data_IF_483396865185
#
_entry.id   IF_483396865185
#
_cell.length_a   1.000
_cell.length_b   1.000
_cell.length_c   1.000
_cell.angle_alpha   90.00
_cell.angle_beta   90.00
_cell.angle_gamma   90.00
#
_symmetry.space_group_name_H-M   'P 1'
#
loop_
_entity.id
_entity.type
_entity.pdbx_description
1 polymer ?
#
# COMPACT_ATOMS: atom_id res chain seq x y z
N UNK A 1 30.33 -43.54 71.31
CA UNK A 1 30.10 -44.04 69.20
C UNK A 1 28.79 -44.16 69.27
N UNK A 2 28.01 -43.23 68.55
CA UNK A 2 26.46 -42.99 68.16
C UNK A 2 26.43 -42.62 66.29
N UNK A 3 26.05 -43.41 65.49
CA UNK A 3 26.55 -43.60 64.01
C UNK A 3 25.51 -42.06 63.29
N UNK A 4 26.35 -41.37 62.14
CA UNK A 4 26.16 -40.97 61.24
C UNK A 4 24.93 -40.82 60.64
N UNK A 5 23.60 -40.02 60.49
CA UNK A 5 22.39 -40.57 59.25
C UNK A 5 23.26 -40.82 58.21
N UNK A 6 22.85 -42.08 57.50
CA UNK A 6 22.85 -41.88 55.83
C UNK A 6 21.71 -41.15 55.58
N UNK A 7 22.19 -40.13 54.07
CA UNK A 7 21.39 -39.26 53.70
C UNK A 7 21.03 -40.53 52.65
N UNK A 8 19.79 -40.91 52.53
CA UNK A 8 19.06 -41.53 51.64
C UNK A 8 19.07 -41.29 49.85
N UNK A 9 20.12 -42.00 49.37
CA UNK A 9 20.33 -41.71 47.68
C UNK A 9 19.21 -42.24 47.31
N UNK A 10 18.06 -41.84 47.27
CA UNK A 10 17.08 -42.23 46.22
C UNK A 10 16.95 -42.32 44.83
N UNK A 11 17.55 -43.28 44.27
CA UNK A 11 17.96 -43.17 42.92
C UNK A 11 16.98 -43.22 42.09
N UNK A 12 16.03 -42.54 41.93
CA UNK A 12 14.71 -42.44 41.22
C UNK A 12 14.99 -42.50 39.31
N UNK A 13 15.23 -43.55 38.83
CA UNK A 13 14.73 -43.59 37.62
C UNK A 13 14.15 -43.14 36.99
N UNK A 14 13.74 -42.85 35.89
CA UNK A 14 12.25 -42.15 34.86
C UNK A 14 11.56 -43.40 34.77
N UNK A 15 10.41 -43.10 34.86
CA UNK A 15 8.92 -44.42 34.74
C UNK A 15 8.58 -44.56 33.48
N UNK A 16 8.42 -45.57 32.51
CA UNK A 16 7.79 -45.75 31.75
C UNK A 16 6.87 -45.17 30.96
N UNK A 17 6.10 -44.91 32.20
CA UNK A 17 5.18 -43.62 31.69
C UNK A 17 5.27 -42.33 31.55
N UNK A 18 6.06 -41.82 32.20
CA UNK A 18 6.80 -40.34 32.10
C UNK A 18 7.51 -40.22 30.92
N UNK A 19 8.10 -40.99 30.49
CA UNK A 19 8.42 -41.21 28.95
C UNK A 19 7.56 -40.86 28.01
N UNK A 20 6.73 -42.07 28.31
CA UNK A 20 5.28 -41.64 27.15
C UNK A 20 4.80 -40.26 26.54
N UNK A 21 4.79 -40.04 27.95
CA UNK A 21 4.03 -39.10 28.39
C UNK A 21 4.64 -37.35 27.83
N UNK A 22 5.74 -37.55 28.19
CA UNK A 22 6.58 -36.31 27.77
C UNK A 22 7.15 -36.46 26.29
N UNK A 23 7.31 -37.77 25.39
CA UNK A 23 6.91 -37.64 24.18
C UNK A 23 5.53 -37.49 23.47
N UNK A 24 4.43 -37.70 24.17
CA UNK A 24 3.35 -37.19 23.77
C UNK A 24 3.32 -35.59 23.91
N UNK A 25 3.38 -35.35 24.98
CA UNK A 25 3.69 -33.53 25.17
C UNK A 25 4.37 -32.60 24.22
N UNK A 26 5.87 -33.46 24.14
CA UNK A 26 6.60 -32.88 23.15
C UNK A 26 6.11 -32.57 21.90
N UNK A 27 5.55 -33.89 21.35
CA UNK A 27 4.88 -34.22 19.52
C UNK A 27 3.43 -32.85 19.14
N UNK A 28 2.80 -32.71 20.37
CA UNK A 28 1.96 -31.78 20.45
C UNK A 28 2.76 -30.36 20.42
N UNK A 29 3.07 -30.14 21.27
CA UNK A 29 4.10 -28.76 20.89
C UNK A 29 4.90 -28.55 20.08
N UNK A 30 5.74 -29.75 19.35
CA UNK A 30 5.99 -29.48 18.40
C UNK A 30 5.64 -29.43 17.05
N UNK A 31 4.57 -30.01 16.75
CA UNK A 31 3.19 -29.69 16.15
C UNK A 31 2.11 -28.13 16.10
N UNK A 32 2.42 -28.02 17.07
CA UNK A 32 1.91 -26.31 17.11
C UNK A 32 3.18 -25.64 16.15
N UNK A 33 4.40 -25.49 17.03
CA UNK A 33 5.51 -24.70 16.49
C UNK A 33 5.62 -24.91 15.05
N UNK A 34 5.50 -26.00 14.19
CA UNK A 34 6.02 -26.22 12.84
C UNK A 34 4.67 -25.23 12.41
N UNK A 35 3.37 -25.38 12.90
CA UNK A 35 2.18 -24.68 12.19
C UNK A 35 2.26 -22.79 12.51
N UNK A 36 3.12 -22.22 13.70
CA UNK A 36 3.04 -20.89 13.95
C UNK A 36 4.82 -20.63 13.02
N UNK A 37 5.33 -21.23 12.66
CA UNK A 37 6.69 -20.66 12.17
C UNK A 37 6.46 -21.12 10.38
N UNK A 38 5.55 -22.13 10.06
CA UNK A 38 4.94 -22.08 8.46
C UNK A 38 3.81 -20.85 8.46
N UNK A 39 3.02 -20.15 9.26
CA UNK A 39 2.39 -19.66 8.60
C UNK A 39 3.18 -17.84 8.96
N UNK A 40 3.94 -17.79 9.77
CA UNK A 40 4.54 -16.45 10.13
C UNK A 40 5.59 -16.18 8.88
N UNK A 41 6.22 -16.96 8.03
CA UNK A 41 7.26 -17.34 6.41
C UNK A 41 6.04 -16.79 5.55
N UNK A 42 4.91 -17.25 5.61
CA UNK A 42 4.50 -16.74 4.77
C UNK A 42 3.80 -15.42 4.38
N UNK A 43 3.78 -14.70 5.57
CA UNK A 43 2.84 -13.41 5.62
C UNK A 43 3.94 -12.14 5.52
N UNK A 44 5.45 -12.75 5.51
CA UNK A 44 6.33 -11.30 5.31
C UNK A 44 6.70 -11.08 4.11
N UNK A 45 6.55 -11.55 3.13
CA UNK A 45 6.53 -11.33 1.73
C UNK A 45 5.66 -10.38 1.01
N UNK A 46 4.39 -10.85 1.44
CA UNK A 46 3.18 -10.21 0.65
C UNK A 46 3.23 -8.42 1.04
N UNK A 47 3.33 -8.31 1.96
CA UNK A 47 3.29 -6.56 2.16
C UNK A 47 5.07 -5.97 1.62
N UNK A 48 5.79 -6.54 1.45
CA UNK A 48 7.30 -5.76 0.34
C UNK A 48 6.62 -5.25 -1.17
N UNK A 49 6.11 -6.63 -1.65
CA UNK A 49 5.83 -6.50 -3.02
C UNK A 49 4.43 -6.14 -3.25
N UNK A 50 3.57 -5.98 -2.28
CA UNK A 50 2.47 -4.98 -2.19
C UNK A 50 2.82 -3.47 -2.25
N UNK A 51 3.50 -2.99 -1.53
CA UNK A 51 4.21 -1.79 -1.17
C UNK A 51 5.22 -1.56 -2.29
N UNK A 52 6.05 -2.54 -3.11
CA UNK A 52 6.65 -1.70 -4.33
C UNK A 52 6.37 -1.99 -5.61
N UNK A 53 4.49 -2.57 -5.89
CA UNK A 53 3.48 -2.57 -6.58
C UNK A 53 2.75 -1.24 -6.77
N UNK A 54 2.71 -1.36 -6.00
CA UNK A 54 1.61 0.05 -5.07
C UNK A 54 2.32 1.48 -5.77
N UNK A 55 3.48 1.39 -5.80
CA UNK A 55 3.82 2.85 -5.44
C UNK A 55 4.07 3.65 -6.89
N UNK A 56 4.20 2.55 -8.53
CA UNK A 56 4.10 3.31 -9.88
C UNK A 56 3.12 4.63 -9.59
N UNK A 57 1.98 4.39 -9.62
CA UNK A 57 0.71 5.36 -9.65
C UNK A 57 0.78 6.41 -9.06
N UNK A 58 1.11 6.36 -7.44
CA UNK A 58 1.07 7.25 -6.47
C UNK A 58 2.21 8.37 -6.99
N UNK A 59 3.64 7.62 -7.38
CA UNK A 59 4.59 8.41 -7.71
C UNK A 59 4.40 8.98 -9.15
N UNK A 60 3.32 8.91 -10.05
CA UNK A 60 2.97 9.43 -11.27
C UNK A 60 2.28 10.85 -10.25
N UNK A 61 0.95 10.56 -9.57
CA UNK A 61 -0.05 11.45 -9.20
C UNK A 61 1.04 12.75 -7.94
N UNK A 62 2.26 11.94 -7.06
CA UNK A 62 2.66 13.02 -7.02
C UNK A 62 3.18 13.92 -7.84
N UNK A 63 4.30 13.80 -8.97
CA UNK A 63 4.91 14.48 -9.75
C UNK A 63 3.75 15.70 -10.34
N UNK A 64 2.89 14.86 -10.85
CA UNK A 64 2.04 15.48 -11.36
C UNK A 64 1.22 17.15 -10.36
N UNK A 65 1.14 16.45 -9.15
CA UNK A 65 0.73 17.19 -8.16
C UNK A 65 1.67 18.31 -7.80
N UNK A 66 3.41 17.99 -8.06
CA UNK A 66 4.25 18.98 -8.02
C UNK A 66 4.20 20.36 -8.85
N UNK A 67 3.82 19.60 -10.45
CA UNK A 67 3.85 20.21 -10.97
C UNK A 67 2.44 20.96 -11.24
N UNK A 68 1.29 20.88 -10.75
CA UNK A 68 -0.11 21.56 -10.89
C UNK A 68 0.48 23.00 -10.08
N UNK A 69 1.10 22.65 -8.82
CA UNK A 69 1.44 24.22 -7.98
C UNK A 69 2.72 25.24 -8.63
N UNK A 70 3.70 23.91 -9.30
CA UNK A 70 4.07 25.09 -10.74
C UNK A 70 3.45 25.66 -11.27
N UNK A 71 2.11 24.95 -11.77
CA UNK A 71 1.29 25.84 -12.85
C UNK A 71 0.61 26.77 -12.57
N UNK A 72 0.19 26.20 -11.30
CA UNK A 72 -0.69 27.39 -10.83
C UNK A 72 -0.22 29.45 -10.43
N UNK A 73 1.86 28.72 -10.06
CA UNK A 73 2.63 30.05 -10.01
C UNK A 73 3.16 31.06 -11.17
N UNK A 74 2.92 29.84 -12.51
CA UNK A 74 3.78 30.16 -13.75
C UNK A 74 2.30 30.78 -15.16
N UNK A 75 1.62 29.99 -15.15
CA UNK A 75 0.19 30.17 -15.68
C UNK A 75 -0.09 31.50 -15.49
N UNK A 76 -0.47 32.06 -17.12
CA UNK A 76 -0.88 34.23 -16.70
C UNK A 76 -2.32 33.70 -17.20
N UNK A 77 -2.98 32.77 -17.45
CA UNK A 77 -4.81 33.09 -18.41
C UNK A 77 -5.38 31.83 -17.69
N UNK A 78 -4.56 30.25 -17.61
CA UNK A 78 -5.52 29.04 -16.79
C UNK A 78 -5.04 28.04 -16.34
N UNK A 79 -4.34 28.35 -15.66
CA UNK A 79 -3.40 27.13 -15.19
C UNK A 79 -3.68 25.70 -14.88
N UNK A 80 -5.95 25.56 -15.26
CA UNK A 80 -6.02 23.91 -14.83
C UNK A 80 -6.23 23.85 -16.67
N UNK A 81 -6.31 24.28 -17.52
CA UNK A 81 -6.63 23.96 -18.49
C UNK A 81 -4.78 23.89 -19.83
N UNK A 82 -3.96 24.28 -18.78
CA UNK A 82 -2.54 24.04 -19.03
C UNK A 82 -2.23 23.00 -18.30
N UNK A 83 -2.25 22.87 -17.03
CA UNK A 83 -2.46 21.46 -16.46
C UNK A 83 -2.95 20.08 -17.47
N UNK A 84 -4.21 20.52 -17.37
CA UNK A 84 -4.70 19.28 -18.20
C UNK A 84 -3.97 18.78 -19.50
N UNK A 85 -3.40 19.51 -20.26
CA UNK A 85 -3.17 19.45 -21.18
C UNK A 85 -1.70 19.06 -21.19
N UNK A 86 -0.65 19.37 -20.47
CA UNK A 86 0.25 18.19 -19.61
C UNK A 86 0.21 17.21 -19.51
N UNK A 87 -1.03 16.94 -18.40
CA UNK A 87 -1.33 15.71 -17.78
C UNK A 87 -2.20 14.66 -19.35
N UNK A 88 -2.62 15.07 -19.71
CA UNK A 88 -2.84 14.20 -21.20
C UNK A 88 -1.27 14.23 -22.29
N UNK A 89 -0.74 14.66 -22.19
CA UNK A 89 0.08 14.47 -23.01
C UNK A 89 1.58 13.73 -22.03
N UNK A 90 1.50 13.95 -21.13
CA UNK A 90 3.03 13.51 -19.96
C UNK A 90 3.22 12.11 -19.83
N UNK A 91 2.25 11.09 -20.62
CA UNK A 91 2.40 9.41 -20.18
C UNK A 91 3.73 8.96 -21.51
N UNK A 92 3.96 10.48 -22.42
CA UNK A 92 4.67 9.84 -23.61
C UNK A 92 6.05 10.59 -22.63
N UNK A 93 6.95 9.88 -23.00
CA UNK A 93 8.72 9.89 -22.95
C UNK A 93 8.94 11.03 -23.36
N UNK A 94 8.28 11.85 -24.81
CA UNK A 94 8.63 12.67 -25.64
C UNK A 94 8.47 14.24 -24.83
N UNK A 95 7.23 13.88 -23.95
CA UNK A 95 6.87 15.40 -23.98
C UNK A 95 7.08 15.54 -22.77
N UNK A 96 7.48 17.28 -22.20
CA UNK A 96 7.70 18.18 -21.54
C UNK A 96 6.17 18.61 -20.79
N UNK A 97 6.43 18.16 -19.50
CA UNK A 97 6.66 17.28 -18.61
C UNK A 97 6.39 15.54 -18.86
N UNK A 98 7.48 14.70 -18.35
CA UNK A 98 7.31 13.64 -18.14
C UNK A 98 6.91 13.08 -17.57
N UNK A 99 5.43 12.54 -16.51
CA UNK A 99 5.20 12.23 -15.26
C UNK A 99 5.97 10.43 -14.99
N UNK A 100 5.81 9.70 -16.33
CA UNK A 100 5.43 8.56 -16.22
C UNK A 100 4.96 7.40 -17.70
N UNK A 101 4.72 6.27 -17.41
CA UNK A 101 3.92 5.55 -18.62
C UNK A 101 2.45 5.62 -17.71
N UNK A 102 1.83 5.81 -17.83
CA UNK A 102 -0.30 5.72 -17.48
C UNK A 102 -0.93 6.10 -18.98
N UNK A 103 -2.25 5.63 -18.19
CA UNK A 103 -3.54 6.02 -18.90
C UNK A 103 -4.23 7.06 -18.61
N UNK A 104 -4.87 7.95 -18.94
CA UNK A 104 -5.33 8.81 -17.98
C UNK A 104 -6.75 9.53 -19.01
N UNK A 105 -8.08 9.54 -17.48
CA UNK A 105 -9.14 10.39 -18.36
C UNK A 105 -8.99 11.78 -17.60
N UNK A 106 -9.60 12.79 -17.86
CA UNK A 106 -9.75 14.09 -17.47
C UNK A 106 -11.26 14.54 -17.72
N UNK A 107 -11.61 15.42 -16.62
CA UNK A 107 -12.84 15.74 -16.59
C UNK A 107 -13.06 16.64 -15.60
N UNK A 108 -13.91 18.06 -16.52
CA UNK A 108 -13.74 19.20 -15.76
C UNK A 108 -15.33 18.71 -15.24
N UNK A 109 -15.25 18.89 -13.62
CA UNK A 109 -16.30 18.52 -12.81
C UNK A 109 -17.30 20.07 -11.93
N UNK A 110 -18.34 20.22 -11.57
CA UNK A 110 -19.05 20.74 -10.19
C UNK A 110 -19.34 20.27 -9.10
N UNK A 111 -19.74 20.60 -8.18
CA UNK A 111 -20.56 19.88 -7.08
C UNK A 111 -21.33 20.70 -7.29
N UNK A 112 -22.82 20.39 -7.17
CA UNK A 112 -24.17 21.12 -6.96
C UNK A 112 -24.70 20.04 -5.49
N UNK A 113 -25.33 21.19 -4.62
CA UNK A 113 -25.78 20.34 -3.53
C UNK A 113 -24.61 19.23 -3.11
N UNK A 114 -23.43 19.01 -3.33
CA UNK A 114 -22.35 17.96 -2.70
C UNK A 114 -22.21 16.92 -3.75
N UNK A 115 -22.97 17.02 -4.28
CA UNK A 115 -23.33 16.01 -5.32
C UNK A 115 -22.72 16.45 -6.97
N UNK A 116 -21.19 15.36 -7.34
CA UNK A 116 -20.54 15.45 -8.47
C UNK A 116 -21.35 15.90 -9.64
N UNK A 117 -21.14 16.97 -10.36
CA UNK A 117 -22.14 16.99 -11.86
C UNK A 117 -20.78 17.49 -13.13
N UNK A 118 -21.26 16.90 -14.10
CA UNK A 118 -20.57 17.89 -15.33
C UNK A 118 -20.60 19.32 -15.50
N UNK A 119 -19.68 19.51 -16.31
CA UNK A 119 -19.81 21.04 -16.35
C UNK A 119 -21.21 21.10 -17.80
N UNK A 120 -21.65 22.11 -16.93
CA UNK A 120 -23.00 22.18 -18.01
C UNK A 120 -22.55 22.75 -19.44
N UNK A 121 -23.54 22.89 -20.62
CA UNK A 121 -23.59 23.69 -21.42
C UNK A 121 -24.22 25.29 -21.82
N UNK A 122 -24.36 26.62 -21.91
CA UNK A 122 -22.76 26.58 -22.08
C UNK A 122 -21.91 26.87 -20.49
N UNK A 123 -20.28 26.31 -21.27
CA UNK A 123 -19.81 25.93 -19.87
C UNK A 123 -19.18 27.33 -18.93
N UNK A 124 -19.25 27.21 -18.02
CA UNK A 124 -18.41 28.06 -17.24
C UNK A 124 -17.24 27.83 -17.24
N UNK A 125 -15.96 29.14 -16.95
CA UNK A 125 -14.90 28.84 -16.50
C UNK A 125 -14.31 27.61 -15.51
N UNK A 126 -14.00 26.33 -16.03
CA UNK A 126 -13.99 24.98 -15.10
C UNK A 126 -12.88 25.73 -13.77
N UNK A 127 -13.59 25.16 -12.83
CA UNK A 127 -12.45 25.45 -11.45
C UNK A 127 -12.33 24.26 -10.66
N UNK A 128 -12.87 22.87 -11.40
CA UNK A 128 -12.54 21.77 -10.80
C UNK A 128 -12.34 20.70 -12.02
N UNK A 129 -10.98 20.37 -11.98
CA UNK A 129 -10.17 19.00 -12.69
C UNK A 129 -10.35 17.88 -11.39
N UNK A 130 -11.01 16.70 -12.80
CA UNK A 130 -11.03 15.62 -12.17
C UNK A 130 -9.91 14.85 -12.63
N UNK A 131 -8.54 14.46 -12.46
CA UNK A 131 -7.70 13.71 -13.28
C UNK A 131 -7.89 12.03 -12.38
N UNK A 132 -8.28 10.82 -13.56
CA UNK A 132 -7.90 9.32 -13.13
C UNK A 132 -7.12 9.03 -14.27
N UNK A 133 -6.00 8.48 -13.55
CA UNK A 133 -4.68 7.80 -13.85
C UNK A 133 -4.91 6.57 -13.67
N UNK A 134 -4.61 5.59 -14.78
CA UNK A 134 -4.40 4.14 -14.01
C UNK A 134 -2.85 3.72 -14.67
N UNK A 135 -2.44 2.66 -13.62
CA UNK A 135 -0.85 2.33 -14.49
C UNK A 135 -0.54 0.68 -13.68
N UNK A 136 -0.18 0.09 -13.80
CA UNK A 136 0.00 -1.41 -13.25
C UNK A 136 -1.23 -2.02 -12.88
N UNK A 137 -2.66 -1.81 -13.78
CA UNK A 137 -3.98 -1.94 -13.45
C UNK A 137 -4.65 -1.38 -12.05
N UNK A 138 -3.90 -0.48 -11.40
CA UNK A 138 -4.61 0.38 -10.36
C UNK A 138 -4.61 1.84 -11.22
N UNK A 139 -6.10 2.31 -10.63
CA UNK A 139 -6.28 3.39 -10.71
C UNK A 139 -6.60 4.58 -9.44
N UNK A 140 -5.58 5.47 -9.76
CA UNK A 140 -5.79 6.32 -8.96
C UNK A 140 -6.74 8.02 -9.49
N UNK A 141 -7.66 8.91 -8.39
CA UNK A 141 -8.54 9.81 -8.93
C UNK A 141 -7.72 10.75 -7.83
N UNK A 142 -7.62 11.94 -8.48
CA UNK A 142 -7.46 13.54 -7.72
C UNK A 142 -7.90 14.39 -8.03
N UNK A 143 -8.31 15.53 -7.72
CA UNK A 143 -9.11 16.60 -7.70
C UNK A 143 -8.39 18.01 -7.60
N UNK A 144 -7.91 18.88 -8.75
CA UNK A 144 -7.46 19.92 -8.75
C UNK A 144 -8.37 20.87 -9.00
N UNK A 145 -7.71 22.18 -8.34
CA UNK A 145 -8.74 23.31 -8.20
C UNK A 145 -8.32 24.47 -8.27
N UNK A 146 -8.78 25.71 -8.89
CA UNK A 146 -8.46 26.87 -8.66
C UNK A 146 -9.30 28.06 -8.08
#
# INVERSE_FOLDING_TARGET
MKTKPSLLNKNQGFTLLEVVITLIVGSILGAILVQFMGTSMQKSFEPVVMVQNNYGVYEIMERMNAHYKMRLLTSTVNPLDDFKTDVEAGWNIASTPYFGEYTVVTKYIRFVSGIEHPLPDPAPTPRVLKVTITHGGQSLSALFTI
#
